data_IF_313040090639
#
_entry.id   IF_313040090639
#
_cell.length_a   1.000
_cell.length_b   1.000
_cell.length_c   1.000
_cell.angle_alpha   90.00
_cell.angle_beta   90.00
_cell.angle_gamma   90.00
#
_symmetry.space_group_name_H-M   'P 1'
#
loop_
_entity.id
_entity.type
_entity.pdbx_description
1 polymer ?
#
# COMPACT_ATOMS: atom_id res chain seq x y z
N UNK A 1 -4.59 -37.24 -9.12
CA UNK A 1 -3.84 -36.42 -9.28
C UNK A 1 -4.39 -34.74 -9.45
N UNK A 2 -4.04 -34.13 -8.06
CA UNK A 2 -4.24 -32.97 -7.77
C UNK A 2 -4.17 -31.80 -8.85
N UNK A 3 -5.12 -31.23 -9.77
CA UNK A 3 -4.50 -30.58 -10.31
C UNK A 3 -4.15 -28.78 -9.72
N UNK A 4 -2.80 -28.64 -9.66
CA UNK A 4 -2.90 -27.36 -9.06
C UNK A 4 -2.77 -26.42 -10.40
N UNK A 5 -4.57 -25.64 -10.11
CA UNK A 5 -4.28 -24.90 -11.15
C UNK A 5 -3.46 -23.20 -10.71
N UNK A 6 -2.79 -23.70 -11.63
CA UNK A 6 -1.36 -22.66 -12.02
C UNK A 6 -1.74 -20.88 -11.53
N UNK A 7 -1.47 -20.62 -10.25
CA UNK A 7 -1.73 -18.89 -9.46
C UNK A 7 -1.75 -18.11 -10.76
N UNK A 8 -2.47 -17.33 -11.32
CA UNK A 8 -2.49 -16.39 -12.36
C UNK A 8 -0.73 -15.83 -12.14
N UNK A 9 -0.26 -15.99 -13.33
CA UNK A 9 1.32 -15.63 -13.10
C UNK A 9 1.21 -13.87 -12.75
N UNK A 10 1.36 -13.21 -11.41
CA UNK A 10 0.98 -12.18 -10.45
C UNK A 10 2.20 -11.57 -11.01
N UNK A 11 2.71 -10.45 -12.02
CA UNK A 11 4.21 -9.78 -12.34
C UNK A 11 4.91 -9.32 -11.07
N UNK A 12 5.72 -9.87 -10.16
CA UNK A 12 6.75 -9.30 -9.36
C UNK A 12 6.56 -7.50 -9.42
N UNK A 13 5.85 -7.27 -8.40
CA UNK A 13 5.81 -5.59 -8.65
C UNK A 13 6.99 -5.73 -7.58
N UNK A 14 7.86 -4.01 -7.17
CA UNK A 14 8.11 -3.68 -6.73
C UNK A 14 7.41 -1.94 -6.08
N UNK A 15 6.82 -2.32 -4.52
CA UNK A 15 6.04 -1.44 -3.97
C UNK A 15 6.94 -0.46 -3.09
N UNK A 16 7.57 0.71 -3.27
CA UNK A 16 8.11 1.94 -2.44
C UNK A 16 7.14 2.43 -2.01
N UNK A 17 7.51 2.68 -0.60
CA UNK A 17 6.20 3.49 0.10
C UNK A 17 7.23 4.50 1.35
N UNK A 18 6.80 5.48 1.22
CA UNK A 18 7.30 6.46 2.12
C UNK A 18 6.11 6.46 3.34
N UNK A 19 6.51 6.05 4.73
CA UNK A 19 5.43 6.45 5.65
C UNK A 19 6.05 7.58 6.54
N UNK A 20 5.45 8.33 7.12
CA UNK A 20 5.68 9.44 8.18
C UNK A 20 4.72 9.74 9.15
N UNK A 21 5.29 9.42 10.10
CA UNK A 21 4.35 9.79 11.64
C UNK A 21 4.46 11.10 12.26
N UNK A 22 3.81 11.91 12.24
CA UNK A 22 3.90 12.98 13.56
C UNK A 22 3.24 13.20 14.52
N UNK A 23 3.91 12.69 15.59
CA UNK A 23 3.10 13.01 16.71
C UNK A 23 2.75 14.63 17.36
N UNK A 24 1.61 15.13 16.91
CA UNK A 24 1.50 16.54 17.54
C UNK A 24 1.56 16.89 18.97
N UNK A 25 0.98 15.98 19.89
CA UNK A 25 0.52 15.91 21.42
C UNK A 25 0.72 14.36 21.86
N UNK A 26 0.71 13.91 23.31
CA UNK A 26 0.60 12.63 23.69
C UNK A 26 -1.07 12.34 23.80
N UNK A 27 -1.79 13.18 22.88
CA UNK A 27 -2.82 12.78 22.84
C UNK A 27 -3.59 12.94 21.33
N UNK A 28 -2.81 13.79 20.50
CA UNK A 28 -2.48 13.70 18.66
C UNK A 28 -1.39 13.11 18.40
N UNK A 29 -1.94 12.50 17.09
CA UNK A 29 -0.59 12.40 15.96
C UNK A 29 -1.25 12.23 14.93
N UNK A 30 -0.78 12.64 14.16
CA UNK A 30 -0.93 12.06 12.40
C UNK A 30 0.24 11.37 11.35
N UNK A 31 -0.50 10.70 11.02
CA UNK A 31 0.34 9.72 9.94
C UNK A 31 0.15 10.53 8.46
N UNK A 32 1.11 10.27 7.78
CA UNK A 32 0.91 9.77 5.91
C UNK A 32 1.74 8.85 5.47
N UNK A 33 1.21 8.18 4.63
CA UNK A 33 1.58 7.42 3.37
C UNK A 33 1.93 7.62 1.89
N UNK A 34 2.94 7.78 1.64
CA UNK A 34 3.07 7.63 0.24
C UNK A 34 3.34 6.71 -0.19
N UNK A 35 2.99 6.09 -0.99
CA UNK A 35 2.70 4.54 -1.92
C UNK A 35 2.73 4.86 -3.47
N UNK A 36 3.55 3.31 -3.48
CA UNK A 36 3.40 3.04 -5.10
C UNK A 36 4.26 4.73 -6.01
N UNK A 37 5.24 4.56 -5.12
CA UNK A 37 6.21 6.11 -5.29
C UNK A 37 6.75 5.86 -7.44
N UNK A 38 6.85 4.52 -7.11
CA UNK A 38 7.65 4.23 -8.77
C UNK A 38 6.66 4.16 -9.79
N UNK A 39 5.28 4.59 -9.84
CA UNK A 39 4.19 4.39 -10.13
C UNK A 39 3.82 3.18 -11.59
N UNK A 40 4.61 1.82 -10.03
CA UNK A 40 4.80 0.61 -10.79
C UNK A 40 2.99 0.16 -11.15
N UNK A 41 2.30 -0.97 -12.01
CA UNK A 41 1.40 -1.39 -12.25
C UNK A 41 1.52 -2.55 -10.94
N UNK A 42 1.38 -1.93 -9.63
CA UNK A 42 0.89 -3.13 -8.42
C UNK A 42 -0.83 -4.30 -8.75
N UNK A 43 -0.10 -5.39 -9.00
CA UNK A 43 -1.62 -6.59 -9.60
C UNK A 43 -1.50 -7.08 -8.14
N UNK A 44 -2.59 -6.79 -7.10
CA UNK A 44 -2.76 -7.68 -5.97
C UNK A 44 -3.37 -9.23 -6.30
N UNK A 45 -4.48 -8.92 -6.73
CA UNK A 45 -5.25 -9.70 -7.34
C UNK A 45 -4.98 -10.26 -8.92
N UNK A 46 -5.06 -11.04 -9.81
CA UNK A 46 -5.30 -11.53 -10.98
C UNK A 46 -6.95 -10.50 -11.27
N UNK A 47 -6.36 -9.41 -12.09
CA UNK A 47 -7.68 -8.64 -12.57
C UNK A 47 -7.79 -7.07 -11.41
N UNK A 48 -7.16 -7.18 -10.45
CA UNK A 48 -7.02 -6.06 -9.77
C UNK A 48 -5.42 -5.24 -10.28
N UNK A 49 -6.00 -4.22 -10.89
CA UNK A 49 -4.57 -3.70 -11.01
C UNK A 49 -4.75 -2.28 -10.20
N UNK A 50 -4.05 -1.91 -9.43
CA UNK A 50 -3.99 -0.18 -9.07
C UNK A 50 -2.52 -0.12 -9.15
N UNK A 51 -2.99 1.03 -10.39
CA UNK A 51 -2.09 1.64 -11.13
C UNK A 51 -1.68 3.01 -10.68
N UNK A 52 -0.48 3.69 -10.04
CA UNK A 52 -0.22 4.78 -9.98
C UNK A 52 0.04 4.91 -8.24
N UNK A 53 0.38 6.28 -8.03
CA UNK A 53 0.68 6.68 -6.82
C UNK A 53 -0.51 6.89 -5.81
N UNK A 54 -0.36 6.39 -4.64
CA UNK A 54 -1.53 6.64 -3.94
C UNK A 54 -1.17 7.03 -2.12
N UNK A 55 -1.99 8.16 -2.01
CA UNK A 55 -1.63 9.29 -0.86
C UNK A 55 -2.73 8.73 0.00
N UNK A 56 -2.07 8.17 1.53
CA UNK A 56 -3.17 8.02 2.57
C UNK A 56 -2.73 8.81 3.91
N UNK A 57 -3.44 9.73 4.67
CA UNK A 57 -3.52 10.48 5.36
C UNK A 57 -4.27 9.98 6.83
N UNK A 58 -3.71 10.43 7.70
CA UNK A 58 -4.62 9.89 9.07
C UNK A 58 -4.27 10.63 10.05
N UNK A 59 -5.17 10.47 10.84
CA UNK A 59 -4.48 11.08 12.62
C UNK A 59 -5.55 10.43 13.33
N UNK A 60 -4.84 10.02 14.42
CA UNK A 60 -4.71 9.05 16.05
C UNK A 60 -5.33 10.22 16.81
N UNK A 61 -6.05 9.75 17.48
CA UNK A 61 -6.67 10.93 18.57
C UNK A 61 -6.62 9.78 20.19
N UNK A 62 -5.69 10.05 20.98
CA UNK A 62 -5.89 9.27 22.14
C UNK A 62 -6.57 9.82 23.23
N UNK A 63 -7.77 9.55 23.56
CA UNK A 63 -9.07 10.09 24.52
C UNK A 63 -8.51 9.55 25.79
#
# INVERSE_FOLDING_TARGET
AQQVSAAPDVPGYADLRIFGEYRINSRLGAWLELGNLLGSDIERHPGYVVSGQYFTVGATLNL
#
